data_IF_830092607409
#
_entry.id   IF_830092607409
#
_cell.length_a   1.000
_cell.length_b   1.000
_cell.length_c   1.000
_cell.angle_alpha   90.00
_cell.angle_beta   90.00
_cell.angle_gamma   90.00
#
_symmetry.space_group_name_H-M   'P 1'
#
loop_
_entity.id
_entity.type
_entity.pdbx_description
1 polymer ?
#
# COMPACT_ATOMS: atom_id res chain seq x y z
N UNK A 1 52.69 91.10 -18.28
CA UNK A 1 52.11 91.43 -19.60
C UNK A 1 51.43 89.68 -19.58
N UNK A 2 50.03 89.53 -18.97
CA UNK A 2 48.97 88.26 -19.21
C UNK A 2 47.99 89.05 -18.99
N UNK A 3 47.09 88.61 -19.70
CA UNK A 3 45.64 88.87 -19.74
C UNK A 3 44.71 87.73 -19.75
N UNK A 4 43.69 88.24 -18.36
CA UNK A 4 43.15 86.76 -18.04
C UNK A 4 41.64 87.11 -18.57
N UNK A 5 41.44 86.69 -19.93
CA UNK A 5 40.11 86.35 -20.49
C UNK A 5 39.17 85.75 -19.54
N UNK A 6 38.07 86.39 -19.37
CA UNK A 6 37.40 85.65 -18.78
C UNK A 6 36.10 85.14 -19.75
N UNK A 7 36.14 83.93 -20.16
CA UNK A 7 34.93 82.93 -20.97
C UNK A 7 33.76 82.93 -20.34
N UNK A 8 32.67 83.28 -20.52
CA UNK A 8 31.38 82.78 -19.51
C UNK A 8 30.89 81.60 -20.56
N UNK A 9 30.43 80.26 -20.06
CA UNK A 9 30.32 79.46 -20.54
C UNK A 9 28.82 79.09 -19.96
N UNK A 10 27.57 79.04 -21.25
CA UNK A 10 26.01 79.10 -20.60
C UNK A 10 26.20 77.78 -20.69
N UNK A 11 25.36 77.63 -19.51
CA UNK A 11 25.46 75.77 -19.33
C UNK A 11 24.09 75.81 -19.90
N UNK A 12 23.96 74.96 -20.87
CA UNK A 12 22.87 74.31 -22.07
C UNK A 12 22.12 73.55 -20.85
N UNK A 13 21.06 73.75 -20.55
CA UNK A 13 20.10 72.35 -19.63
C UNK A 13 19.87 71.47 -20.43
N UNK A 14 20.95 70.07 -20.33
CA UNK A 14 20.37 69.02 -21.30
C UNK A 14 19.07 68.63 -20.78
N UNK A 15 18.29 68.63 -22.03
CA UNK A 15 16.73 68.11 -22.05
C UNK A 15 16.84 67.06 -22.29
N UNK A 16 16.30 66.17 -21.18
CA UNK A 16 16.17 64.51 -21.21
C UNK A 16 15.03 64.76 -22.03
N UNK A 17 15.21 63.57 -23.13
CA UNK A 17 14.56 63.29 -24.59
C UNK A 17 13.45 62.64 -23.93
N UNK A 18 12.54 62.79 -24.21
CA UNK A 18 11.00 61.79 -23.88
C UNK A 18 11.45 60.30 -24.50
N UNK A 19 10.86 59.16 -24.02
CA UNK A 19 10.66 57.86 -24.22
C UNK A 19 10.83 57.78 -25.78
N UNK A 20 11.62 57.22 -26.26
CA UNK A 20 11.08 56.75 -27.71
C UNK A 20 9.77 55.61 -27.61
N UNK A 21 8.97 55.34 -28.88
CA UNK A 21 7.83 55.61 -28.30
C UNK A 21 7.64 54.27 -29.94
N UNK A 22 6.78 53.19 -29.71
CA UNK A 22 6.95 52.12 -30.79
C UNK A 22 4.95 52.29 -30.88
N UNK A 23 4.87 52.26 -32.46
CA UNK A 23 3.87 52.53 -33.08
C UNK A 23 3.15 51.02 -33.22
N UNK A 24 2.31 50.66 -32.61
CA UNK A 24 1.84 49.60 -32.63
C UNK A 24 0.00 49.90 -33.67
N UNK A 25 -0.05 49.26 -34.86
CA UNK A 25 -1.39 49.53 -35.71
C UNK A 25 -1.91 48.26 -36.84
N UNK A 26 -3.18 48.08 -36.07
CA UNK A 26 -3.29 46.64 -37.26
C UNK A 26 -5.46 46.65 -37.23
N UNK A 27 -5.61 45.90 -38.21
CA UNK A 27 -6.94 45.50 -38.50
C UNK A 27 -7.45 44.49 -37.81
N UNK A 28 -8.19 44.89 -36.61
CA UNK A 28 -9.10 42.92 -36.02
C UNK A 28 -10.30 42.80 -36.49
N UNK A 29 -10.40 41.34 -36.64
CA UNK A 29 -11.04 40.90 -37.22
C UNK A 29 -12.19 39.85 -36.08
N UNK A 30 -13.34 39.70 -36.02
CA UNK A 30 -13.56 39.04 -34.97
C UNK A 30 -13.94 37.36 -36.07
N UNK A 31 -13.72 36.14 -35.26
CA UNK A 31 -13.78 35.22 -35.88
C UNK A 31 -14.93 34.77 -37.21
N UNK A 32 -16.10 35.29 -37.26
CA UNK A 32 -16.83 35.82 -38.44
C UNK A 32 -16.86 36.40 -39.76
N UNK A 33 -15.53 36.67 -39.34
CA UNK A 33 -15.16 38.07 -40.04
C UNK A 33 -15.54 39.49 -40.46
N UNK A 34 -16.30 39.55 -39.61
CA UNK A 34 -16.61 40.77 -39.16
C UNK A 34 -15.80 41.65 -38.35
N UNK A 35 -15.21 43.56 -38.64
CA UNK A 35 -14.85 44.28 -37.72
C UNK A 35 -15.10 43.90 -36.56
N UNK A 36 -13.60 44.01 -35.48
CA UNK A 36 -13.82 43.89 -33.90
C UNK A 36 -14.07 45.46 -33.85
N UNK A 37 -15.09 45.57 -32.70
CA UNK A 37 -15.41 46.72 -32.25
C UNK A 37 -15.65 46.87 -30.57
N UNK A 38 -14.93 47.56 -29.96
CA UNK A 38 -14.56 47.86 -28.74
C UNK A 38 -14.01 49.21 -27.99
N UNK A 39 -13.00 48.98 -26.94
CA UNK A 39 -11.77 48.91 -26.33
C UNK A 39 -10.81 48.20 -25.78
N UNK A 40 -9.77 48.69 -25.87
CA UNK A 40 -8.30 47.65 -25.16
C UNK A 40 -8.26 48.85 -24.19
N UNK A 41 -7.82 48.03 -22.65
CA UNK A 41 -7.13 48.63 -21.70
C UNK A 41 -5.57 47.77 -21.40
N UNK A 42 -5.06 48.56 -21.75
CA UNK A 42 -3.32 47.89 -21.69
C UNK A 42 -2.72 48.89 -20.38
N UNK A 43 -2.40 47.36 -19.29
CA UNK A 43 -1.82 48.07 -18.31
C UNK A 43 -0.12 47.13 -18.08
N UNK A 44 0.35 48.32 -17.45
CA UNK A 44 1.90 48.20 -17.23
C UNK A 44 2.76 48.41 -15.46
N UNK A 45 3.85 48.27 -15.10
CA UNK A 45 4.11 48.00 -14.17
C UNK A 45 5.40 48.85 -14.49
N UNK A 46 5.83 49.89 -13.20
CA UNK A 46 7.30 50.42 -13.75
C UNK A 46 8.12 49.53 -14.01
N UNK A 47 8.76 49.99 -14.92
CA UNK A 47 10.28 49.79 -15.25
C UNK A 47 11.42 50.91 -16.11
N UNK A 48 12.34 50.46 -16.35
CA UNK A 48 13.33 51.66 -16.62
C UNK A 48 13.55 50.90 -18.40
N UNK A 49 13.01 52.34 -19.28
CA UNK A 49 12.55 51.95 -20.52
C UNK A 49 14.03 52.62 -21.24
N UNK A 50 14.61 52.44 -22.88
CA UNK A 50 15.32 52.94 -23.69
C UNK A 50 15.91 54.89 -22.98
N UNK A 51 17.09 55.00 -23.20
CA UNK A 51 17.51 56.40 -22.76
C UNK A 51 17.24 56.49 -21.58
N UNK A 52 17.36 55.22 -20.09
CA UNK A 52 17.15 55.78 -19.03
C UNK A 52 15.80 56.30 -18.29
N UNK A 53 14.65 56.43 -19.02
CA UNK A 53 13.71 56.91 -18.80
C UNK A 53 12.93 55.44 -18.08
N UNK A 54 12.08 56.44 -17.12
CA UNK A 54 11.41 55.78 -15.98
C UNK A 54 9.97 55.81 -16.03
N UNK A 55 9.17 54.53 -16.61
CA UNK A 55 7.97 55.00 -17.02
C UNK A 55 7.41 54.37 -15.72
N UNK A 56 6.50 55.06 -15.77
CA UNK A 56 5.47 54.59 -14.05
C UNK A 56 4.59 53.54 -14.45
N UNK A 57 3.85 52.69 -13.30
CA UNK A 57 2.82 52.19 -13.34
C UNK A 57 1.93 52.65 -14.06
N UNK A 58 1.11 52.22 -14.95
CA UNK A 58 -0.20 52.84 -15.17
C UNK A 58 -0.77 51.80 -16.22
N UNK A 59 -2.06 52.23 -16.90
CA UNK A 59 -2.72 52.16 -17.64
C UNK A 59 -3.25 52.73 -19.09
N UNK A 60 -3.59 52.51 -19.97
CA UNK A 60 -4.09 53.22 -21.16
C UNK A 60 -4.97 53.14 -21.70
N UNK A 61 -6.43 53.10 -22.32
CA UNK A 61 -7.50 53.09 -22.73
C UNK A 61 -7.27 53.12 -24.03
N UNK A 62 -7.41 52.11 -24.86
CA UNK A 62 -7.39 52.40 -26.50
C UNK A 62 -8.72 52.02 -27.26
N UNK A 63 -9.53 53.40 -28.04
CA UNK A 63 -10.99 52.62 -28.53
C UNK A 63 -10.53 52.27 -30.06
N UNK A 64 -11.04 50.84 -30.29
CA UNK A 64 -11.59 49.79 -31.69
C UNK A 64 -12.60 50.49 -31.98
N UNK A 65 -12.37 51.43 -33.30
CA UNK A 65 -13.36 51.51 -34.30
C UNK A 65 -13.63 51.44 -35.28
N UNK A 66 -13.99 50.39 -35.91
CA UNK A 66 -14.25 49.58 -37.65
C UNK A 66 -12.72 48.32 -37.64
N UNK A 67 -12.71 47.73 -36.55
CA UNK A 67 -11.66 47.23 -36.37
C UNK A 67 -9.88 47.67 -36.15
N UNK A 68 -9.98 49.18 -36.40
CA UNK A 68 -8.77 50.09 -36.35
C UNK A 68 -8.56 49.78 -35.09
N UNK A 69 -6.99 49.12 -34.77
CA UNK A 69 -6.53 49.43 -33.49
C UNK A 69 -4.93 50.46 -34.35
N UNK A 70 -4.97 51.76 -33.24
CA UNK A 70 -3.73 52.50 -33.41
C UNK A 70 -3.32 52.89 -31.96
N UNK A 71 -2.10 52.57 -31.39
CA UNK A 71 -1.71 52.87 -30.02
C UNK A 71 -0.19 52.57 -29.96
N UNK A 72 0.36 54.02 -29.15
CA UNK A 72 2.04 53.93 -29.19
C UNK A 72 2.63 54.16 -27.76
N UNK A 73 3.16 52.70 -27.91
CA UNK A 73 3.93 52.09 -26.54
C UNK A 73 5.43 52.36 -26.09
N UNK A 74 5.82 52.38 -24.78
CA UNK A 74 7.46 52.03 -24.82
C UNK A 74 7.66 50.93 -25.41
N UNK A 75 9.33 51.24 -25.35
CA UNK A 75 9.75 49.67 -25.77
C UNK A 75 9.89 49.20 -24.60
N UNK A 76 9.65 47.76 -24.31
CA UNK A 76 9.85 46.62 -23.07
C UNK A 76 11.16 45.66 -23.23
N UNK A 77 11.29 45.61 -24.53
CA UNK A 77 12.65 44.40 -24.89
C UNK A 77 13.56 45.11 -24.22
N UNK A 78 14.76 44.58 -22.90
CA UNK A 78 15.90 44.77 -22.58
C UNK A 78 15.61 45.85 -21.59
N UNK A 79 14.67 45.87 -21.09
CA UNK A 79 14.32 46.51 -19.66
C UNK A 79 14.59 46.36 -18.57
N UNK A 80 15.60 47.33 -17.23
CA UNK A 80 15.31 46.62 -16.10
C UNK A 80 14.07 47.29 -15.01
N UNK A 81 13.17 46.28 -14.54
CA UNK A 81 13.23 45.21 -14.14
C UNK A 81 12.73 44.71 -15.64
N UNK A 82 12.57 43.43 -15.51
CA UNK A 82 11.70 42.78 -16.96
C UNK A 82 10.53 43.28 -17.24
N UNK A 83 9.81 44.01 -18.62
CA UNK A 83 8.81 44.76 -18.64
C UNK A 83 8.01 44.20 -19.75
N UNK A 84 6.52 44.13 -19.61
CA UNK A 84 5.41 43.90 -20.77
C UNK A 84 4.61 44.39 -19.96
N UNK A 85 3.28 44.52 -21.08
CA UNK A 85 2.36 45.24 -21.19
C UNK A 85 1.15 43.80 -21.03
N UNK A 86 0.18 43.87 -20.21
CA UNK A 86 -1.38 43.36 -20.24
C UNK A 86 -2.60 43.98 -21.00
N UNK A 87 -3.18 43.49 -21.90
CA UNK A 87 -3.61 43.84 -22.97
C UNK A 87 -4.96 42.98 -22.72
N UNK A 88 -6.26 43.69 -22.10
CA UNK A 88 -7.45 43.16 -22.10
C UNK A 88 -8.37 43.87 -23.19
N UNK A 89 -9.52 43.35 -24.06
CA UNK A 89 -10.04 43.19 -25.06
C UNK A 89 -11.72 43.38 -25.03
N UNK A 90 -12.22 44.59 -24.39
CA UNK A 90 -13.81 44.70 -23.84
C UNK A 90 -14.63 44.59 -25.34
N UNK A 91 -15.43 43.98 -25.48
CA UNK A 91 -16.88 44.60 -26.65
C UNK A 91 -17.74 44.37 -26.18
N UNK A 92 -19.08 45.35 -26.73
CA UNK A 92 -20.61 45.61 -25.71
C UNK A 92 -20.44 45.57 -24.57
N UNK A 93 -19.01 46.07 -23.66
CA UNK A 93 -19.45 46.15 -22.33
C UNK A 93 -19.10 45.19 -21.62
N UNK A 94 -18.37 43.85 -22.22
CA UNK A 94 -17.61 42.73 -21.70
C UNK A 94 -16.76 42.80 -22.03
N UNK A 95 -15.70 41.69 -21.02
CA UNK A 95 -14.40 41.21 -21.10
C UNK A 95 -14.53 40.25 -22.27
N UNK A 96 -13.68 40.30 -23.23
CA UNK A 96 -13.68 39.01 -24.30
C UNK A 96 -12.29 37.78 -23.71
N UNK A 97 -11.49 38.63 -23.71
CA UNK A 97 -9.69 38.22 -23.74
C UNK A 97 -8.70 38.90 -23.25
N UNK A 98 -7.61 38.41 -22.30
CA UNK A 98 -6.78 39.11 -22.44
C UNK A 98 -5.18 38.72 -23.20
N UNK A 99 -4.08 39.39 -23.07
CA UNK A 99 -3.04 38.58 -23.72
C UNK A 99 -1.84 39.53 -23.31
N UNK A 100 -0.35 39.16 -23.38
CA UNK A 100 0.64 40.27 -23.02
C UNK A 100 1.46 40.18 -24.56
N UNK A 101 2.16 41.65 -24.60
CA UNK A 101 2.97 42.08 -25.30
C UNK A 101 3.91 42.61 -24.71
N UNK A 102 5.03 41.86 -25.64
CA UNK A 102 6.30 42.35 -25.64
C UNK A 102 6.99 43.58 -26.76
N UNK A 103 7.38 44.99 -26.30
CA UNK A 103 7.43 46.14 -27.42
C UNK A 103 8.93 46.10 -27.64
N UNK A 104 9.64 46.01 -28.69
CA UNK A 104 10.90 45.98 -29.39
C UNK A 104 10.48 47.97 -29.81
N UNK A 105 11.33 48.28 -29.78
CA UNK A 105 11.91 49.51 -30.50
C UNK A 105 11.81 49.60 -32.23
N UNK A 106 11.12 50.23 -32.41
CA UNK A 106 10.81 49.89 -33.94
C UNK A 106 10.32 51.39 -34.47
N UNK A 107 11.30 52.28 -35.81
CA UNK A 107 10.47 53.29 -36.47
C UNK A 107 9.58 53.46 -37.06
N UNK A 108 9.24 51.89 -37.60
CA UNK A 108 8.42 51.46 -38.47
C UNK A 108 7.21 50.81 -37.41
N UNK A 109 5.38 51.36 -38.25
CA UNK A 109 4.16 50.58 -37.59
C UNK A 109 4.56 48.84 -37.66
N UNK A 110 3.83 48.42 -36.14
CA UNK A 110 4.36 47.09 -35.81
C UNK A 110 2.56 46.52 -35.70
N UNK A 111 2.59 45.27 -36.13
CA UNK A 111 1.28 45.07 -36.13
C UNK A 111 0.99 43.94 -34.72
N UNK A 112 -0.25 43.68 -34.48
CA UNK A 112 -0.13 43.08 -32.97
C UNK A 112 0.32 41.74 -33.13
N UNK A 113 0.35 40.78 -33.74
CA UNK A 113 1.15 39.27 -34.44
C UNK A 113 2.67 40.16 -33.93
N UNK A 114 3.39 41.16 -34.32
CA UNK A 114 5.00 41.34 -33.86
C UNK A 114 4.95 41.28 -32.52
N UNK A 115 4.31 41.90 -31.54
CA UNK A 115 4.28 42.32 -30.06
C UNK A 115 3.78 40.96 -28.94
N UNK A 116 2.69 40.35 -29.62
CA UNK A 116 2.02 39.82 -28.83
C UNK A 116 3.04 38.00 -28.56
N UNK A 117 3.35 37.86 -26.98
CA UNK A 117 3.71 36.74 -26.73
C UNK A 117 2.22 35.56 -26.26
N UNK A 118 2.76 34.25 -26.63
CA UNK A 118 2.43 33.21 -25.75
C UNK A 118 2.88 33.26 -24.19
N UNK A 119 1.56 33.12 -23.63
CA UNK A 119 2.02 33.31 -22.22
C UNK A 119 2.62 32.53 -21.14
N UNK A 120 2.80 32.51 -20.08
CA UNK A 120 3.35 33.44 -18.92
C UNK A 120 5.12 33.31 -19.78
N UNK A 121 5.55 34.60 -19.76
CA UNK A 121 6.69 34.89 -19.58
C UNK A 121 7.37 34.94 -18.38
N UNK A 122 8.21 33.57 -18.00
CA UNK A 122 9.20 33.61 -16.62
C UNK A 122 9.96 34.58 -16.61
N UNK A 123 10.53 35.43 -15.45
CA UNK A 123 11.34 36.35 -15.63
C UNK A 123 12.88 36.11 -15.82
N UNK A 124 12.94 36.36 -17.36
CA UNK A 124 14.23 36.06 -17.86
C UNK A 124 14.26 35.09 -19.32
N UNK A 125 13.26 34.72 -19.56
CA UNK A 125 13.22 34.05 -21.22
C UNK A 125 12.43 34.92 -22.27
N UNK A 126 13.63 34.84 -23.26
CA UNK A 126 13.95 35.53 -24.59
C UNK A 126 12.57 34.52 -25.50
N UNK A 127 11.51 35.37 -25.21
CA UNK A 127 10.29 34.97 -26.45
C UNK A 127 11.10 33.61 -27.65
N UNK A 128 11.40 32.78 -27.77
CA UNK A 128 10.75 32.15 -28.74
C UNK A 128 10.11 30.67 -28.63
N UNK A 129 8.92 30.59 -29.34
CA UNK A 129 7.88 30.47 -29.23
C UNK A 129 7.58 29.23 -29.88
N UNK A 130 8.16 28.53 -29.52
CA UNK A 130 8.20 26.74 -28.96
C UNK A 130 7.90 26.45 -27.75
N UNK A 131 6.70 25.59 -27.31
CA UNK A 131 6.21 24.85 -25.96
C UNK A 131 7.45 23.52 -26.46
N UNK A 132 8.64 23.69 -26.22
CA UNK A 132 9.10 22.22 -25.50
C UNK A 132 8.20 21.36 -24.68
N UNK A 133 8.14 20.45 -25.33
CA UNK A 133 7.88 19.53 -24.66
C UNK A 133 8.20 19.60 -22.70
N UNK A 134 7.78 19.88 -21.63
CA UNK A 134 8.41 20.41 -20.71
C UNK A 134 8.43 18.72 -19.66
N UNK A 135 10.03 18.57 -20.02
CA UNK A 135 10.50 17.18 -19.34
C UNK A 135 10.54 17.19 -17.55
N UNK A 136 11.15 15.89 -17.03
CA UNK A 136 11.10 15.95 -16.03
C UNK A 136 12.11 16.32 -15.41
N UNK A 137 13.28 16.52 -15.96
CA UNK A 137 14.72 17.63 -15.79
C UNK A 137 14.39 19.05 -15.86
N UNK A 138 12.90 19.59 -15.98
CA UNK A 138 12.67 20.86 -16.45
C UNK A 138 11.76 21.59 -14.82
N UNK A 139 11.74 20.88 -14.50
CA UNK A 139 10.48 20.96 -13.31
C UNK A 139 11.82 20.83 -11.97
N UNK A 140 12.07 21.97 -11.31
CA UNK A 140 13.05 21.86 -10.60
C UNK A 140 12.70 20.91 -8.99
N UNK A 141 13.51 19.72 -8.56
CA UNK A 141 12.83 19.16 -7.51
C UNK A 141 12.10 17.73 -7.69
N UNK A 142 11.43 17.86 -9.07
CA UNK A 142 10.07 16.30 -9.42
C UNK A 142 11.53 15.62 -9.68
N UNK A 143 12.71 15.00 -10.39
CA UNK A 143 13.43 14.16 -10.17
C UNK A 143 13.71 13.61 -8.71
N UNK A 144 13.69 14.35 -7.43
CA UNK A 144 14.14 14.09 -6.13
C UNK A 144 12.76 13.26 -5.86
N UNK A 145 11.42 14.23 -6.05
CA UNK A 145 10.29 13.59 -5.54
C UNK A 145 9.82 12.66 -6.12
N UNK A 146 10.20 12.53 -7.77
CA UNK A 146 9.88 10.76 -7.92
C UNK A 146 11.09 9.88 -7.46
N UNK A 147 11.92 9.68 -7.18
CA UNK A 147 12.97 8.97 -6.76
C UNK A 147 12.11 7.85 -5.49
N UNK A 148 11.98 9.01 -4.22
CA UNK A 148 11.05 8.93 -2.97
C UNK A 148 9.77 8.29 -3.10
N UNK A 149 9.12 7.89 -4.83
CA UNK A 149 8.14 7.10 -4.47
C UNK A 149 8.34 5.34 -4.90
N UNK A 150 7.55 4.68 -4.34
CA UNK A 150 7.41 3.52 -3.95
C UNK A 150 7.34 3.11 -5.80
N UNK A 151 8.30 2.36 -6.09
CA UNK A 151 8.56 1.59 -7.51
C UNK A 151 7.82 0.74 -7.53
N UNK A 152 7.53 -0.05 -9.23
CA UNK A 152 7.02 -1.01 -9.76
C UNK A 152 7.96 -2.26 -9.58
N UNK A 153 7.62 -3.20 -8.64
CA UNK A 153 8.57 -4.28 -8.76
C UNK A 153 8.48 -5.26 -9.92
N UNK A 154 9.31 -6.16 -10.07
CA UNK A 154 8.95 -6.86 -11.18
C UNK A 154 8.46 -8.17 -10.97
N UNK A 155 7.50 -8.80 -9.85
CA UNK A 155 6.36 -9.30 -9.35
C UNK A 155 5.09 -8.49 -9.83
N UNK A 156 4.89 -7.56 -10.29
CA UNK A 156 3.88 -6.55 -10.39
C UNK A 156 2.47 -7.30 -11.42
N UNK A 157 1.83 -7.51 -10.99
CA UNK A 157 0.63 -8.39 -11.65
C UNK A 157 -0.91 -7.34 -11.80
N UNK A 158 -1.73 -7.18 -12.81
CA UNK A 158 -2.81 -6.91 -12.70
C UNK A 158 -3.85 -8.02 -12.02
N UNK A 159 -5.34 -7.21 -11.39
CA UNK A 159 -5.66 -7.86 -10.81
C UNK A 159 -5.47 -8.60 -9.79
N UNK A 160 -4.27 -8.45 -9.04
CA UNK A 160 -4.34 -9.04 -8.03
C UNK A 160 -4.14 -8.20 -6.38
N UNK A 161 -3.82 -8.02 -5.35
CA UNK A 161 -3.83 -7.34 -4.07
C UNK A 161 -2.06 -6.62 -3.98
N UNK A 162 -1.92 -5.62 -3.94
CA UNK A 162 -0.69 -4.89 -4.11
C UNK A 162 -0.24 -5.14 -2.48
N UNK A 163 1.17 -5.59 -2.72
CA UNK A 163 2.19 -6.05 -1.43
C UNK A 163 3.44 -5.26 -1.46
N UNK A 164 4.52 -4.84 -0.49
CA UNK A 164 5.49 -4.56 -0.67
C UNK A 164 6.41 -4.92 -0.96
N UNK A 165 7.86 -5.70 -1.44
CA UNK A 165 8.43 -6.21 -1.23
C UNK A 165 9.60 -6.21 -0.85
N UNK A 166 10.73 -6.77 -0.83
CA UNK A 166 12.04 -7.03 0.20
C UNK A 166 12.69 -5.58 -0.33
N UNK A 167 12.56 -5.11 -1.98
CA UNK A 167 13.76 -4.03 -1.82
C UNK A 167 12.21 -2.85 -1.57
N UNK A 168 11.47 -2.96 -1.47
CA UNK A 168 10.46 -1.60 -0.89
C UNK A 168 9.52 -1.38 -2.17
N UNK A 169 9.72 -2.42 -3.10
CA UNK A 169 8.99 -2.28 -4.59
C UNK A 169 7.59 -2.67 -4.71
N UNK A 170 6.53 -1.99 -5.42
CA UNK A 170 4.95 -2.69 -5.17
C UNK A 170 4.71 -3.94 -6.01
N UNK A 171 4.78 -5.05 -5.39
CA UNK A 171 4.45 -6.02 -6.45
C UNK A 171 2.95 -6.77 -5.70
N UNK A 172 2.67 -7.68 -6.61
CA UNK A 172 1.25 -8.64 -6.73
C UNK A 172 1.40 -9.44 -5.17
N UNK A 173 0.41 -9.80 -4.67
CA UNK A 173 -0.10 -11.37 -3.60
C UNK A 173 0.14 -12.69 -4.57
N UNK A 174 1.03 -13.25 -3.81
CA UNK A 174 1.40 -14.61 -5.13
C UNK A 174 0.21 -15.72 -4.64
N UNK A 175 -0.03 -16.09 -5.21
CA UNK A 175 -1.73 -17.41 -4.85
C UNK A 175 -2.97 -17.09 -5.77
N UNK A 176 -3.76 -18.21 -5.07
CA UNK A 176 -5.16 -18.22 -6.25
C UNK A 176 -5.84 -16.87 -5.86
N UNK A 177 -6.45 -16.03 -6.89
CA UNK A 177 -7.58 -15.41 -6.98
C UNK A 177 -8.80 -15.30 -5.73
N UNK A 178 -8.83 -16.42 -5.42
CA UNK A 178 -9.83 -16.73 -3.95
C UNK A 178 -9.53 -17.11 -2.59
N UNK A 179 -7.80 -16.71 -2.63
CA UNK A 179 -6.91 -16.22 -0.93
C UNK A 179 -7.29 -15.22 -0.38
N UNK A 180 -6.95 -14.86 0.79
CA UNK A 180 -6.78 -14.11 1.88
C UNK A 180 -5.23 -13.62 1.68
N UNK A 181 -5.34 -12.39 1.96
CA UNK A 181 -3.28 -11.46 2.07
C UNK A 181 -3.50 -11.42 3.16
N UNK A 182 -2.54 -12.06 3.64
CA UNK A 182 -1.91 -11.94 4.70
C UNK A 182 -0.97 -10.12 5.43
N UNK A 183 -0.95 -9.78 6.31
CA UNK A 183 -0.21 -8.39 6.70
C UNK A 183 1.59 -8.59 6.17
N UNK A 184 1.86 -9.57 6.65
CA UNK A 184 3.50 -9.67 5.81
C UNK A 184 3.33 -9.94 4.22
N UNK A 185 2.40 -9.42 3.48
CA UNK A 185 1.83 -9.83 2.24
C UNK A 185 1.82 -11.12 1.69
N UNK A 186 1.89 -12.62 2.62
CA UNK A 186 1.53 -13.73 1.95
C UNK A 186 0.09 -13.89 1.30
N UNK A 187 -0.35 -14.93 0.77
CA UNK A 187 -1.68 -15.49 0.38
C UNK A 187 -2.20 -16.72 0.36
N UNK A 188 -3.37 -16.88 1.22
CA UNK A 188 -3.72 -18.47 1.54
C UNK A 188 -5.40 -18.45 1.40
N UNK A 189 -5.67 -19.81 1.52
CA UNK A 189 -7.17 -19.70 1.08
C UNK A 189 -7.45 -19.01 2.39
N UNK A 190 -8.69 -18.43 1.94
CA UNK A 190 -9.40 -17.34 2.98
C UNK A 190 -10.36 -18.58 4.18
N UNK A 191 -10.19 -18.08 5.51
CA UNK A 191 -10.82 -19.25 5.89
C UNK A 191 -12.06 -20.34 5.85
N UNK A 192 -11.69 -21.38 5.52
CA UNK A 192 -11.44 -22.36 6.69
C UNK A 192 -10.66 -23.11 5.88
N UNK A 193 -9.14 -23.55 6.59
CA UNK A 193 -8.58 -24.69 6.54
C UNK A 193 -9.43 -25.74 7.45
N UNK A 194 -10.30 -26.14 7.15
CA UNK A 194 -10.99 -27.29 7.61
C UNK A 194 -10.61 -28.21 8.53
N UNK A 195 -10.33 -28.35 9.56
CA UNK A 195 -10.15 -29.23 10.63
C UNK A 195 -11.01 -30.79 10.22
N UNK A 196 -10.69 -31.73 9.41
CA UNK A 196 -11.58 -32.83 9.43
C UNK A 196 -11.40 -33.67 10.10
N UNK A 197 -12.03 -34.75 10.70
CA UNK A 197 -11.73 -35.43 11.26
C UNK A 197 -12.88 -37.14 10.85
N UNK A 198 -11.81 -37.82 11.51
CA UNK A 198 -11.96 -39.11 10.66
C UNK A 198 -12.15 -40.06 12.15
N UNK A 199 -13.29 -40.11 11.66
CA UNK A 199 -14.37 -40.79 12.95
C UNK A 199 -14.37 -42.84 12.73
N UNK A 200 -13.71 -43.29 13.29
CA UNK A 200 -13.62 -45.11 13.61
C UNK A 200 -13.60 -45.45 12.42
N UNK A 201 -12.14 -45.19 11.87
CA UNK A 201 -11.67 -45.54 10.77
C UNK A 201 -11.17 -46.63 11.32
N UNK A 202 -11.10 -47.89 10.21
CA UNK A 202 -10.43 -49.67 10.33
C UNK A 202 -8.85 -49.36 9.33
N UNK A 203 -8.26 -49.01 10.22
CA UNK A 203 -6.50 -48.83 9.77
C UNK A 203 -6.47 -50.31 8.56
N UNK A 204 -6.15 -50.20 7.57
CA UNK A 204 -5.64 -51.08 6.33
C UNK A 204 -4.45 -51.82 7.01
N UNK A 205 -4.44 -52.87 6.77
CA UNK A 205 -3.71 -53.97 7.24
C UNK A 205 -4.32 -55.27 7.73
N UNK A 206 -3.61 -56.77 7.29
CA UNK A 206 -4.13 -57.99 8.35
C UNK A 206 -3.83 -57.98 9.56
N UNK A 207 -5.07 -58.60 10.20
CA UNK A 207 -4.82 -58.44 11.43
C UNK A 207 -4.33 -60.04 11.91
N UNK A 208 -2.86 -60.58 11.94
CA UNK A 208 -2.74 -62.26 11.54
C UNK A 208 -1.75 -62.36 13.02
N UNK A 209 -1.41 -61.34 13.45
CA UNK A 209 -0.70 -61.48 15.28
C UNK A 209 0.98 -61.22 15.13
N UNK A 210 1.04 -61.24 13.81
CA UNK A 210 2.61 -61.20 13.13
C UNK A 210 3.01 -59.72 12.47
N UNK A 211 1.60 -59.30 11.80
CA UNK A 211 1.64 -57.66 11.05
C UNK A 211 1.64 -56.67 11.95
N UNK A 212 2.65 -55.29 12.51
CA UNK A 212 2.93 -54.56 12.88
C UNK A 212 2.68 -53.52 12.00
N UNK A 213 2.20 -53.48 11.01
CA UNK A 213 2.03 -52.14 10.08
C UNK A 213 0.68 -51.82 9.28
N UNK A 214 0.01 -50.83 9.57
CA UNK A 214 -1.23 -50.62 9.12
C UNK A 214 -1.39 -49.17 8.85
N UNK A 215 -1.98 -48.92 8.13
CA UNK A 215 -1.95 -47.70 7.31
C UNK A 215 -3.57 -46.93 7.86
N UNK A 216 -3.28 -45.75 7.66
CA UNK A 216 -4.56 -44.70 8.08
C UNK A 216 -4.88 -44.35 6.35
N UNK A 217 -6.13 -44.20 6.27
CA UNK A 217 -6.72 -43.46 4.65
C UNK A 217 -5.81 -41.72 4.62
N UNK A 218 -5.78 -41.41 5.19
CA UNK A 218 -4.85 -40.14 5.69
C UNK A 218 -3.59 -39.67 6.32
N UNK A 219 -2.86 -39.25 5.89
CA UNK A 219 -1.97 -38.19 7.40
C UNK A 219 -2.53 -37.55 8.44
N UNK A 220 -2.37 -38.16 9.60
CA UNK A 220 -2.76 -37.34 10.63
C UNK A 220 -2.59 -36.14 10.50
N UNK A 221 -2.59 -34.79 11.01
CA UNK A 221 -1.98 -33.78 11.38
C UNK A 221 -2.80 -33.04 12.45
N UNK A 222 -2.16 -32.85 14.26
CA UNK A 222 -0.70 -33.59 14.02
C UNK A 222 -1.08 -34.78 14.57
N UNK A 223 0.49 -35.78 14.31
CA UNK A 223 0.36 -37.57 14.26
C UNK A 223 -0.60 -37.70 15.70
N UNK A 224 -0.28 -36.94 16.74
CA UNK A 224 -0.32 -37.23 18.37
C UNK A 224 -1.93 -36.77 18.39
N UNK A 225 -2.79 -36.40 17.44
CA UNK A 225 -4.18 -36.52 17.58
C UNK A 225 -5.11 -38.36 17.11
N UNK A 226 -4.50 -38.72 16.86
CA UNK A 226 -4.60 -40.22 16.48
C UNK A 226 -4.69 -41.18 17.97
N UNK A 227 -6.33 -41.36 18.44
CA UNK A 227 -6.35 -42.65 18.77
C UNK A 227 -6.70 -43.86 18.43
N UNK A 228 -6.08 -44.64 19.13
CA UNK A 228 -6.22 -45.88 18.07
C UNK A 228 -6.76 -46.78 19.73
N UNK A 229 -7.76 -47.71 19.51
CA UNK A 229 -8.30 -48.75 19.98
C UNK A 229 -7.78 -49.84 19.59
N UNK A 230 -7.98 -50.96 20.42
CA UNK A 230 -8.23 -52.38 20.35
C UNK A 230 -9.31 -52.86 20.85
N UNK A 231 -10.01 -53.25 20.51
CA UNK A 231 -11.51 -54.10 21.15
C UNK A 231 -12.14 -53.36 22.21
N UNK A 232 -11.91 -51.49 21.60
CA UNK A 232 -12.68 -51.00 22.56
C UNK A 232 -11.86 -49.63 23.86
N UNK A 233 -10.14 -50.62 23.82
CA UNK A 233 -9.24 -49.92 24.65
C UNK A 233 -8.46 -49.02 23.68
N UNK A 234 -8.42 -47.84 24.14
CA UNK A 234 -7.59 -47.03 24.00
C UNK A 234 -5.67 -47.34 24.16
N UNK A 235 -5.19 -47.60 22.94
CA UNK A 235 -3.56 -48.19 23.03
C UNK A 235 -2.82 -46.47 23.23
N UNK A 236 -1.72 -46.88 23.48
CA UNK A 236 -1.02 -46.03 24.42
C UNK A 236 0.25 -45.75 23.20
N UNK A 237 0.00 -44.11 22.61
CA UNK A 237 1.25 -43.83 21.72
C UNK A 237 2.51 -44.07 22.30
N UNK A 238 3.35 -44.40 21.81
CA UNK A 238 4.98 -44.27 21.99
C UNK A 238 4.95 -45.68 22.83
N UNK A 239 4.26 -46.56 23.82
CA UNK A 239 4.00 -47.95 24.40
C UNK A 239 4.00 -48.56 23.41
N UNK A 240 2.63 -48.26 22.93
CA UNK A 240 1.83 -50.12 22.05
C UNK A 240 1.86 -49.67 21.08
N UNK A 241 1.72 -48.33 20.22
CA UNK A 241 2.05 -48.17 18.79
C UNK A 241 2.91 -46.42 18.56
N UNK A 242 3.67 -46.36 17.76
CA UNK A 242 3.70 -45.05 16.98
C UNK A 242 2.89 -44.74 15.30
N UNK A 243 3.45 -43.15 15.40
CA UNK A 243 2.40 -42.51 13.80
C UNK A 243 3.72 -42.32 13.17
N UNK A 244 3.49 -42.38 11.85
CA UNK A 244 4.51 -41.63 10.64
C UNK A 244 3.69 -41.85 9.90
N UNK A 245 3.75 -40.70 8.84
CA UNK A 245 2.75 -40.14 7.91
C UNK A 245 1.11 -40.66 8.31
N UNK A 246 0.71 -41.04 7.60
CA UNK A 246 -0.11 -42.55 7.38
C UNK A 246 -0.22 -43.94 8.15
N UNK A 247 1.23 -43.95 8.72
CA UNK A 247 1.42 -45.48 8.92
C UNK A 247 1.51 -45.23 10.68
N UNK A 248 1.13 -46.36 11.47
CA UNK A 248 0.54 -46.86 12.64
C UNK A 248 1.70 -48.05 12.52
N UNK A 249 2.57 -48.33 13.61
CA UNK A 249 3.48 -49.12 13.99
C UNK A 249 3.12 -49.69 15.32
N UNK A 250 2.65 -51.00 15.27
CA UNK A 250 2.84 -51.59 16.21
C UNK A 250 4.02 -51.73 17.23
N UNK A 251 4.22 -51.49 18.51
CA UNK A 251 5.72 -51.75 19.07
C UNK A 251 5.66 -53.26 19.48
N UNK A 252 6.70 -53.34 19.84
CA UNK A 252 6.92 -55.04 20.36
C UNK A 252 5.61 -55.54 21.66
N UNK A 253 5.23 -56.72 21.60
CA UNK A 253 4.13 -57.51 22.86
C UNK A 253 2.89 -56.20 22.16
N UNK A 254 2.87 -55.55 21.33
CA UNK A 254 1.17 -55.27 21.11
C UNK A 254 0.30 -55.27 20.34
N UNK A 255 1.07 -56.16 19.45
CA UNK A 255 0.70 -56.56 17.84
C UNK A 255 -0.58 -56.92 17.87
N UNK A 256 -1.81 -56.70 17.55
CA UNK A 256 -2.82 -57.20 17.29
C UNK A 256 -3.14 -58.41 16.82
N UNK A 257 -3.78 -59.39 17.86
CA UNK A 257 -4.19 -60.99 17.39
C UNK A 257 -5.08 -61.27 16.29
N UNK A 258 -5.35 -62.70 15.80
CA UNK A 258 -6.64 -62.95 15.18
C UNK A 258 -7.90 -62.61 15.77
N UNK A 259 -8.48 -61.94 15.15
CA UNK A 259 -9.97 -61.14 15.91
C UNK A 259 -10.16 -60.35 16.44
N UNK A 260 -8.92 -59.45 16.51
CA UNK A 260 -8.64 -57.84 17.37
C UNK A 260 -9.71 -57.31 16.30
N UNK A 261 -10.42 -56.15 17.05
CA UNK A 261 -10.84 -54.75 16.42
C UNK A 261 -10.22 -53.71 16.35
N UNK A 262 -9.19 -53.36 15.26
CA UNK A 262 -9.22 -51.58 15.26
C UNK A 262 -9.84 -50.84 15.19
N UNK A 263 -9.93 -49.60 15.63
CA UNK A 263 -10.25 -48.27 15.63
C UNK A 263 -9.29 -47.36 15.82
N UNK A 264 -9.30 -46.29 14.55
CA UNK A 264 -9.06 -45.14 15.02
C UNK A 264 -9.53 -44.28 14.36
N UNK A 265 -9.43 -42.73 15.71
CA UNK A 265 -9.55 -41.21 15.58
C UNK A 265 -9.09 -40.35 15.40
N UNK A 266 -8.76 -39.96 14.31
CA UNK A 266 -7.68 -38.59 14.31
C UNK A 266 -8.39 -37.30 13.17
N UNK A 267 -7.34 -36.19 13.29
CA UNK A 267 -7.46 -35.21 12.67
C UNK A 267 -7.01 -35.11 11.19
N UNK A 268 -7.04 -34.27 10.43
CA UNK A 268 -6.61 -33.79 9.28
C UNK A 268 -6.07 -32.44 9.31
N UNK A 269 -5.23 -31.64 9.40
CA UNK A 269 -5.37 -30.15 8.90
C UNK A 269 -5.35 -29.68 7.07
N UNK A 270 -5.93 -29.27 6.78
CA UNK A 270 -5.68 -28.37 5.10
C UNK A 270 -4.33 -27.51 5.21
N UNK A 271 -3.62 -27.57 4.67
CA UNK A 271 -2.50 -26.94 4.43
C UNK A 271 -3.01 -25.21 4.93
N UNK A 272 -1.90 -24.76 6.11
CA UNK A 272 -2.21 -23.43 6.02
C UNK A 272 -3.50 -23.00 7.08
N UNK A 273 -3.96 -23.93 7.76
CA UNK A 273 -4.79 -24.08 9.15
C UNK A 273 -4.05 -23.04 10.27
N UNK A 274 -4.82 -22.38 11.29
CA UNK A 274 -4.51 -22.28 12.25
C UNK A 274 -5.01 -23.68 13.16
N UNK A 275 -3.81 -24.02 14.15
CA UNK A 275 -3.86 -25.41 14.36
C UNK A 275 -4.94 -25.30 15.89
N UNK A 276 -5.92 -25.88 15.62
CA UNK A 276 -6.97 -25.26 16.57
C UNK A 276 -6.97 -25.99 18.66
N UNK A 277 -7.48 -24.98 19.25
CA UNK A 277 -6.40 -25.35 20.28
C UNK A 277 -7.01 -26.62 21.07
N UNK A 278 -6.29 -27.91 20.33
CA UNK A 278 -6.39 -28.99 21.15
C UNK A 278 -5.39 -29.69 21.75
N UNK A 279 -5.27 -30.34 23.18
CA UNK A 279 -4.35 -30.78 23.51
C UNK A 279 -4.69 -32.20 23.49
N UNK A 280 -3.72 -33.06 22.70
CA UNK A 280 -4.00 -34.21 22.44
C UNK A 280 -3.04 -35.33 22.90
N UNK A 281 -3.63 -36.38 23.43
CA UNK A 281 -2.20 -37.66 24.21
C UNK A 281 -1.83 -37.28 25.86
N UNK A 282 -1.92 -35.94 26.02
CA UNK A 282 -1.38 -35.45 27.24
C UNK A 282 -0.82 -36.34 27.76
N UNK A 283 0.30 -36.05 28.80
CA UNK A 283 0.29 -36.93 29.73
C UNK A 283 0.01 -35.57 31.25
N UNK A 284 -0.83 -35.61 31.68
CA UNK A 284 -0.74 -34.74 33.41
C UNK A 284 0.43 -34.74 34.05
N UNK A 285 0.65 -33.78 34.67
CA UNK A 285 1.68 -33.77 35.21
C UNK A 285 1.69 -34.14 37.11
N UNK A 286 2.46 -35.13 37.44
CA UNK A 286 1.85 -35.17 38.91
C UNK A 286 2.55 -36.60 39.22
N UNK A 287 3.03 -37.11 40.66
CA UNK A 287 3.33 -38.43 40.78
C UNK A 287 2.27 -39.29 40.47
N UNK A 288 2.35 -40.67 39.90
CA UNK A 288 1.74 -41.49 40.51
C UNK A 288 2.00 -42.44 41.48
N UNK A 289 1.56 -41.99 42.60
CA UNK A 289 2.15 -42.84 43.76
C UNK A 289 0.85 -43.71 44.73
N UNK A 290 0.13 -43.74 44.02
CA UNK A 290 -1.01 -44.57 44.50
C UNK A 290 -2.06 -43.21 45.80
N UNK A 291 -1.40 -42.52 46.10
CA UNK A 291 -2.17 -41.20 47.03
C UNK A 291 -1.96 -40.10 46.77
N UNK A 292 -1.13 -39.41 46.09
CA UNK A 292 -1.79 -38.43 45.12
C UNK A 292 -3.07 -38.42 44.21
N UNK A 293 -4.01 -37.51 44.44
CA UNK A 293 -5.16 -36.98 43.86
C UNK A 293 -5.16 -36.31 43.19
N UNK A 294 -4.47 -35.46 42.87
CA UNK A 294 -3.67 -34.01 42.19
C UNK A 294 -2.84 -33.98 40.89
N UNK A 295 -3.59 -33.67 39.71
CA UNK A 295 -2.25 -33.49 38.48
C UNK A 295 -2.83 -32.74 37.27
N UNK A 296 -1.97 -32.08 36.97
CA UNK A 296 -1.72 -30.29 36.25
C UNK A 296 -1.66 -30.35 35.05
N UNK A 297 -2.56 -30.01 34.21
CA UNK A 297 -2.49 -30.02 32.55
C UNK A 297 -1.87 -28.75 32.06
N UNK A 298 -0.79 -28.91 31.08
CA UNK A 298 -0.20 -27.16 30.68
C UNK A 298 -1.06 -26.60 30.35
N UNK A 299 -2.64 -26.42 30.19
CA UNK A 299 -3.51 -25.56 29.92
C UNK A 299 -5.13 -25.84 30.70
N UNK A 300 -5.83 -24.86 30.56
CA UNK A 300 -6.84 -25.13 31.37
C UNK A 300 -7.81 -25.65 30.33
N UNK A 301 -8.70 -26.68 30.32
CA UNK A 301 -9.79 -27.22 29.31
C UNK A 301 -11.03 -26.41 28.88
N UNK A 302 -11.19 -25.62 28.24
CA UNK A 302 -12.39 -24.93 27.54
C UNK A 302 -13.55 -25.26 26.51
N UNK A 303 -14.52 -25.90 26.92
CA UNK A 303 -15.13 -25.67 28.16
C UNK A 303 -14.59 -27.36 28.67
N UNK A 304 -14.47 -26.73 30.09
CA UNK A 304 -14.02 -28.02 31.07
C UNK A 304 -14.63 -29.27 30.90
N UNK A 305 -15.48 -29.55 30.34
CA UNK A 305 -16.50 -30.78 29.59
C UNK A 305 -15.80 -31.37 28.54
N UNK A 306 -15.01 -31.06 27.86
CA UNK A 306 -14.17 -31.36 27.03
C UNK A 306 -13.27 -32.09 27.08
N UNK A 307 -12.77 -31.96 28.33
CA UNK A 307 -11.57 -33.21 28.71
C UNK A 307 -12.33 -34.69 28.76
N UNK A 308 -11.28 -35.82 28.02
CA UNK A 308 -11.30 -36.90 28.48
C UNK A 308 -10.10 -37.27 29.03
N UNK A 309 -10.23 -38.10 30.58
CA UNK A 309 -9.28 -38.65 31.00
C UNK A 309 -9.38 -40.09 30.63
N UNK A 310 -8.02 -40.95 30.19
CA UNK A 310 -7.83 -42.04 30.29
C UNK A 310 -7.05 -42.58 31.56
N UNK A 311 -7.52 -43.80 32.11
CA UNK A 311 -6.23 -44.36 32.90
C UNK A 311 -6.06 -45.67 32.55
N UNK A 312 -5.08 -46.25 32.18
CA UNK A 312 -4.78 -47.63 31.52
C UNK A 312 -5.96 -47.76 30.19
N UNK A 313 -5.97 -46.49 29.09
CA UNK A 313 -6.80 -47.13 27.92
C UNK A 313 -8.21 -46.96 28.77
N UNK A 314 -8.82 -46.92 29.77
CA UNK A 314 -10.10 -46.66 30.04
C UNK A 314 -10.57 -45.47 30.37
N UNK A 315 -11.74 -44.69 29.89
CA UNK A 315 -12.22 -43.75 30.08
C UNK A 315 -12.80 -43.59 31.39
N UNK A 316 -12.14 -42.31 32.05
CA UNK A 316 -13.45 -41.90 33.28
C UNK A 316 -14.15 -40.93 33.12
N UNK A 317 -15.01 -40.89 34.58
CA UNK A 317 -16.15 -39.96 33.80
C UNK A 317 -16.11 -38.98 35.00
N UNK A 318 -16.09 -37.58 34.09
CA UNK A 318 -16.18 -36.81 35.17
C UNK A 318 -17.08 -36.60 36.00
N UNK A 319 -16.87 -36.03 37.67
CA UNK A 319 -17.76 -35.96 38.49
C UNK A 319 -17.71 -37.43 39.26
N UNK A 320 -17.59 -38.32 38.88
CA UNK A 320 -17.88 -39.76 39.50
C UNK A 320 -16.60 -40.47 39.62
N UNK A 321 -15.58 -40.08 38.85
CA UNK A 321 -13.73 -40.37 39.11
C UNK A 321 -13.28 -39.23 39.31
N UNK A 322 -13.28 -38.27 38.59
CA UNK A 322 -12.82 -36.80 38.83
C UNK A 322 -13.05 -36.19 38.84
N UNK A 323 -12.89 -34.41 38.95
CA UNK A 323 -13.12 -33.35 38.86
C UNK A 323 -12.26 -32.38 38.25
N UNK A 324 -12.21 -31.34 37.51
CA UNK A 324 -11.46 -30.27 36.87
C UNK A 324 -12.13 -29.08 37.13
N UNK A 325 -10.66 -28.48 37.56
CA UNK A 325 -10.89 -26.94 38.04
C UNK A 325 -9.82 -26.23 37.54
N UNK A 326 -9.81 -25.10 36.89
CA UNK A 326 -8.83 -24.89 35.56
C UNK A 326 -8.03 -25.95 35.35
N UNK A 327 -6.51 -25.64 35.12
CA UNK A 327 -5.82 -26.61 35.02
C UNK A 327 -5.54 -28.02 35.95
N UNK A 328 -6.44 -28.09 36.95
CA UNK A 328 -6.15 -29.21 38.15
C UNK A 328 -7.18 -29.85 37.87
N UNK A 329 -6.66 -31.56 37.42
CA UNK A 329 -7.31 -32.60 37.82
C UNK A 329 -7.21 -33.09 39.25
N UNK A 330 -8.45 -33.62 40.21
CA UNK A 330 -8.44 -34.10 41.06
C UNK A 330 -9.17 -35.33 41.13
N UNK A 331 -8.47 -36.44 41.17
CA UNK A 331 -9.20 -37.82 41.32
C UNK A 331 -9.81 -38.42 42.29
N UNK A 332 -11.15 -38.35 42.37
CA UNK A 332 -12.03 -39.39 43.90
C UNK A 332 -11.27 -40.17 44.69
N UNK A 333 -11.81 -40.55 46.13
CA UNK A 333 -10.69 -41.31 46.49
C UNK A 333 -10.81 -42.31 46.14
N UNK A 334 -11.84 -43.18 45.48
CA UNK A 334 -11.68 -44.38 44.64
C UNK A 334 -11.19 -44.50 43.47
N UNK A 335 -10.73 -44.05 42.85
CA UNK A 335 -10.56 -43.44 41.65
C UNK A 335 -8.49 -42.76 41.19
N UNK A 336 -8.17 -42.69 42.92
CA UNK A 336 -6.81 -42.47 42.50
C UNK A 336 -5.47 -43.36 42.20
N UNK A 337 -5.12 -42.56 41.03
CA UNK A 337 -3.88 -43.49 40.29
C UNK A 337 -2.95 -44.12 40.79
N UNK A 338 -3.23 -45.66 40.79
CA UNK A 338 -1.93 -46.34 41.36
C UNK A 338 -0.45 -46.74 40.68
N UNK A 339 0.38 -46.80 41.54
CA UNK A 339 1.75 -46.64 40.90
C UNK A 339 1.75 -47.91 39.68
N UNK A 340 2.14 -47.47 38.54
CA UNK A 340 2.13 -48.51 37.27
C UNK A 340 1.19 -47.94 36.34
N UNK A 341 0.22 -47.06 36.70
CA UNK A 341 -1.21 -46.84 35.85
C UNK A 341 -0.58 -45.71 35.01
N UNK A 342 -0.96 -45.47 34.17
CA UNK A 342 -0.85 -44.57 32.62
C UNK A 342 -2.06 -43.77 32.35
N UNK A 343 -1.67 -42.43 32.36
CA UNK A 343 -2.62 -41.20 32.27
C UNK A 343 -2.99 -41.09 31.04
N UNK A 344 -3.56 -40.63 30.04
CA UNK A 344 -3.66 -39.79 28.94
C UNK A 344 -4.56 -39.23 28.83
N UNK A 345 -4.83 -38.24 28.40
CA UNK A 345 -6.07 -37.00 27.85
C UNK A 345 -6.21 -36.15 27.11
N UNK A 346 -7.48 -35.69 26.27
CA UNK A 346 -7.31 -35.01 25.36
C UNK A 346 -8.54 -34.12 25.23
N UNK A 347 -8.29 -32.69 25.25
CA UNK A 347 -9.19 -31.23 25.31
C UNK A 347 -9.02 -30.44 24.25
N UNK A 348 -10.09 -29.48 25.18
CA UNK A 348 -10.09 -28.19 23.81
C UNK A 348 -9.23 -26.96 24.93
N UNK A 349 -8.70 -25.97 24.78
CA UNK A 349 -8.11 -25.11 25.49
C UNK A 349 -8.55 -23.39 24.89
#
# INVERSE_FOLDING_TARGET
MMARLAVWLAAGVAAWAAPPLTTIEDTLFKADGTRFNGIVLITWTTFEGPNQTNIATQGRTVRIIDGRLNVQLAPTVGTQPAAYYLVKYNSDGKFQFSEHWTVPSNPAPMRVRDVRVAGPLWPGDSASGQLGEVTIEDVSGLPEELEVRPRRGTGFLPSRAAVINDLGEIDAALGSLADCVRVDGTAAPCGTASVAFFDRETPGGVVDGVNTLFNLLFQPEPPESVRLFRNGLLQTAGVDYSVSGSAITFLPGAAPQPGDVLAAYYRVLAAGAPMPNFADGVSPVGVIDGVNAEFTLPQAPNPASSLMVHRNGVLKLALTDYTINGSTIEFQPGSVPQPGDVLRVSYRH
#
